data_IF_688998418261
#
_entry.id   IF_688998418261
#
_cell.length_a   1.000
_cell.length_b   1.000
_cell.length_c   1.000
_cell.angle_alpha   90.00
_cell.angle_beta   90.00
_cell.angle_gamma   90.00
#
_symmetry.space_group_name_H-M   'P 1'
#
loop_
_entity.id
_entity.type
_entity.pdbx_description
1 polymer ?
#
# COMPACT_ATOMS: atom_id res chain seq x y z
N UNK A 1 -10.17 25.05 -14.38
CA UNK A 1 -9.86 24.48 -13.08
C UNK A 1 -8.52 23.67 -13.07
N UNK A 2 -7.62 24.20 -12.05
CA UNK A 2 -6.37 23.14 -12.28
C UNK A 2 -7.30 22.39 -10.89
N UNK A 3 -7.24 20.97 -10.87
CA UNK A 3 -7.23 19.84 -9.98
C UNK A 3 -5.98 19.48 -9.48
N UNK A 4 -6.01 20.50 -8.75
CA UNK A 4 -4.51 19.72 -7.44
C UNK A 4 -4.86 17.98 -7.35
N UNK A 5 -4.17 17.60 -8.22
CA UNK A 5 -4.12 16.17 -7.28
C UNK A 5 -3.23 15.88 -6.29
N UNK A 6 -4.16 15.81 -5.09
CA UNK A 6 -3.86 15.84 -3.61
C UNK A 6 -3.41 14.61 -3.77
N UNK A 7 -1.85 14.67 -3.61
CA UNK A 7 -0.73 13.19 -3.78
C UNK A 7 -0.80 13.31 -1.85
N UNK A 8 -0.97 12.37 -1.47
CA UNK A 8 -0.76 12.25 -0.20
C UNK A 8 0.06 10.69 0.42
N UNK A 9 1.35 11.14 1.48
CA UNK A 9 2.03 10.38 2.04
C UNK A 9 0.97 9.44 2.95
N UNK A 10 1.26 7.73 2.99
CA UNK A 10 0.79 7.07 4.07
C UNK A 10 2.20 6.11 4.23
N UNK A 11 2.33 6.35 5.80
CA UNK A 11 3.43 5.53 6.39
C UNK A 11 2.89 4.07 6.67
N UNK A 12 4.00 3.42 5.96
CA UNK A 12 3.91 2.01 6.12
C UNK A 12 4.78 1.69 7.52
N UNK A 13 3.70 0.86 8.50
CA UNK A 13 3.66 0.75 9.82
C UNK A 13 5.36 -0.44 10.08
N UNK A 14 5.98 -0.41 10.92
CA UNK A 14 6.81 -1.57 11.31
C UNK A 14 6.74 -2.72 11.04
N UNK A 15 6.78 -3.81 11.06
CA UNK A 15 6.97 -5.14 10.64
C UNK A 15 5.92 -5.34 9.49
N UNK A 16 5.36 -4.28 8.54
CA UNK A 16 4.35 -4.64 7.36
C UNK A 16 5.42 -4.96 6.21
N UNK A 17 5.11 -6.19 5.64
CA UNK A 17 5.98 -5.66 3.96
C UNK A 17 5.62 -5.51 3.10
N UNK A 18 6.86 -4.78 1.99
CA UNK A 18 5.75 -4.28 0.75
C UNK A 18 5.12 -5.23 -0.18
N UNK A 19 5.47 -6.90 -0.09
CA UNK A 19 5.05 -8.02 -0.65
C UNK A 19 3.36 -8.39 -0.48
N UNK A 20 3.20 -8.16 1.25
CA UNK A 20 1.60 -8.57 1.72
C UNK A 20 0.98 -7.21 1.54
N UNK A 21 1.59 -6.02 1.55
CA UNK A 21 0.82 -4.90 0.76
C UNK A 21 0.44 -4.72 -0.55
N UNK A 22 0.66 -5.32 -1.72
CA UNK A 22 1.02 -5.49 -2.77
C UNK A 22 -0.18 -6.92 -2.92
N UNK A 23 0.04 -7.91 -2.21
CA UNK A 23 -0.79 -9.34 -2.41
C UNK A 23 -2.19 -8.39 -1.83
N UNK A 24 -2.41 -7.98 -0.75
CA UNK A 24 -3.37 -7.60 -0.03
C UNK A 24 -4.50 -6.57 -0.64
N UNK A 25 -4.35 -5.73 -1.43
CA UNK A 25 -4.29 -4.88 -2.73
C UNK A 25 -4.98 -5.32 -3.91
N UNK A 26 -3.88 -6.38 -3.97
CA UNK A 26 -4.53 -7.09 -5.62
C UNK A 26 -5.49 -7.99 -5.02
N UNK A 27 -5.64 -8.86 -3.84
CA UNK A 27 -7.12 -9.71 -3.68
C UNK A 27 -8.11 -8.93 -3.11
N UNK A 28 -7.98 -8.01 -2.36
CA UNK A 28 -9.38 -7.47 -1.70
C UNK A 28 -9.40 -6.19 -2.84
N UNK A 29 -8.53 -5.89 -3.24
CA UNK A 29 -9.62 -4.72 -4.45
C UNK A 29 -8.66 -4.00 -5.54
N UNK A 30 -8.36 -5.22 -6.36
CA UNK A 30 -8.02 -5.58 -7.55
C UNK A 30 -6.76 -4.91 -8.42
N UNK A 31 -6.10 -4.52 -7.66
CA UNK A 31 -4.71 -3.55 -8.12
C UNK A 31 -4.04 -4.28 -8.94
N UNK A 32 -3.33 -3.89 -10.03
CA UNK A 32 -2.33 -4.28 -11.15
C UNK A 32 -0.97 -3.41 -10.44
N UNK A 33 -0.06 -4.50 -10.78
CA UNK A 33 1.12 -3.83 -10.16
C UNK A 33 2.16 -4.29 -11.42
N UNK A 34 2.60 -3.10 -11.25
CA UNK A 34 4.03 -2.61 -12.53
C UNK A 34 5.14 -2.73 -11.76
N UNK A 35 6.25 -3.63 -11.06
CA UNK A 35 7.43 -3.53 -10.38
C UNK A 35 8.34 -2.94 -11.68
N UNK A 36 8.63 -1.76 -11.30
CA UNK A 36 9.72 -1.15 -12.19
C UNK A 36 11.48 -1.49 -11.56
N UNK A 37 11.76 -1.88 -10.22
CA UNK A 37 12.75 -2.52 -9.90
C UNK A 37 12.33 -3.18 -8.42
N UNK A 38 13.43 -4.67 -8.14
CA UNK A 38 13.13 -5.39 -6.84
C UNK A 38 14.19 -4.97 -6.34
N UNK A 39 15.44 -4.64 -6.50
CA UNK A 39 17.03 -4.13 -6.25
C UNK A 39 17.45 -3.47 -6.87
N UNK A 40 18.51 -2.65 -5.93
CA UNK A 40 18.65 -2.14 -4.81
C UNK A 40 17.27 -1.81 -3.72
N UNK A 41 16.71 -1.14 -4.40
CA UNK A 41 15.05 -0.60 -3.43
C UNK A 41 14.11 -1.37 -4.29
N UNK A 42 12.85 -1.69 -3.88
CA UNK A 42 12.10 -2.08 -4.61
C UNK A 42 11.25 -0.84 -4.99
N UNK A 43 10.32 -0.77 -6.11
CA UNK A 43 9.67 0.40 -6.55
C UNK A 43 8.97 -0.39 -7.36
N UNK A 44 7.43 -0.11 -6.99
CA UNK A 44 6.28 -0.69 -7.55
C UNK A 44 5.39 0.66 -7.95
N UNK A 45 4.46 0.24 -8.57
CA UNK A 45 3.66 1.38 -9.44
C UNK A 45 1.97 0.52 -9.22
N UNK A 46 1.50 0.87 -8.54
CA UNK A 46 0.06 0.03 -8.56
C UNK A 46 -1.18 0.60 -9.04
N UNK A 47 -1.87 0.59 -10.25
CA UNK A 47 -2.96 0.62 -10.87
C UNK A 47 -4.10 0.27 -10.17
N UNK A 48 -5.50 1.15 -9.97
CA UNK A 48 -6.65 0.49 -9.58
C UNK A 48 -7.30 -0.13 -10.94
N UNK A 49 -8.04 -1.01 -11.01
CA UNK A 49 -8.83 -1.92 -11.99
C UNK A 49 -10.33 -1.34 -11.94
N UNK A 50 -10.94 -0.80 -11.10
CA UNK A 50 -12.39 -0.03 -10.69
C UNK A 50 -12.54 0.73 -10.34
N UNK A 51 -13.17 1.96 -10.64
CA UNK A 51 -13.53 2.98 -10.34
C UNK A 51 -12.95 4.26 -9.55
N UNK A 52 -13.01 4.91 -9.17
CA UNK A 52 -12.55 6.47 -8.42
C UNK A 52 -11.33 5.66 -7.14
N UNK A 53 -10.97 4.69 -7.05
CA UNK A 53 -9.14 4.50 -6.57
C UNK A 53 -8.01 5.28 -6.72
N UNK A 54 -7.29 5.16 -5.72
CA UNK A 54 -6.23 6.07 -6.15
C UNK A 54 -5.20 5.34 -7.06
N UNK A 55 -4.43 5.96 -7.60
CA UNK A 55 -2.65 5.15 -7.79
C UNK A 55 -1.98 5.12 -7.19
N UNK A 56 -1.17 4.30 -6.97
CA UNK A 56 -0.16 4.11 -5.54
C UNK A 56 1.20 3.94 -6.23
N UNK A 57 2.15 4.34 -5.85
CA UNK A 57 3.44 3.95 -5.48
C UNK A 57 4.10 3.40 -4.54
N UNK A 58 4.68 2.53 -4.37
CA UNK A 58 5.66 1.79 -2.96
C UNK A 58 6.66 2.01 -3.81
N UNK A 59 7.85 2.92 -2.47
CA UNK A 59 9.10 2.95 -2.64
C UNK A 59 9.86 1.66 -1.25
N UNK A 60 10.13 0.56 -1.56
CA UNK A 60 10.90 -0.31 -0.14
C UNK A 60 9.63 0.12 1.09
N UNK A 61 10.53 0.72 2.13
CA UNK A 61 10.13 0.85 3.28
C UNK A 61 9.29 2.30 3.56
N UNK A 62 9.97 3.32 2.30
CA UNK A 62 9.07 4.60 2.45
C UNK A 62 7.41 4.67 2.48
N UNK A 63 7.18 5.69 2.69
CA UNK A 63 5.43 6.12 2.91
C UNK A 63 4.88 5.83 1.12
N UNK A 64 4.02 5.13 1.03
CA UNK A 64 2.97 5.13 0.23
C UNK A 64 2.61 6.81 -0.20
N UNK A 65 2.84 7.04 -1.45
CA UNK A 65 2.11 7.73 -2.39
C UNK A 65 0.79 7.19 -2.86
N UNK A 66 0.14 7.59 -2.64
CA UNK A 66 -1.53 8.02 -3.13
C UNK A 66 -1.91 9.33 -4.07
N UNK A 67 -2.15 8.75 -4.73
CA UNK A 67 -2.09 10.19 -6.06
C UNK A 67 -3.65 9.40 -7.11
N UNK A 68 -4.06 10.94 -6.89
CA UNK A 68 -5.66 10.84 -7.62
C UNK A 68 -7.07 10.20 -6.62
N UNK A 69 -7.74 9.43 -7.33
CA UNK A 69 -8.71 9.21 -6.17
C UNK A 69 -9.83 9.98 -5.49
N UNK A 70 -10.98 9.19 -4.74
CA UNK A 70 -11.63 9.93 -3.65
C UNK A 70 -11.02 9.42 -2.17
N UNK A 71 -10.86 10.54 -1.37
CA UNK A 71 -10.24 11.08 0.13
C UNK A 71 -10.32 9.82 1.13
N UNK A 72 -11.68 9.08 0.73
CA UNK A 72 -11.97 7.81 1.63
C UNK A 72 -10.90 6.60 1.46
N UNK A 73 -10.45 6.65 0.39
CA UNK A 73 -9.32 5.27 -0.02
C UNK A 73 -8.02 5.97 0.67
N UNK A 74 -7.58 7.04 0.83
CA UNK A 74 -6.07 7.37 1.46
C UNK A 74 -6.92 6.77 3.45
N UNK A 75 -7.73 6.96 3.95
CA UNK A 75 -7.98 6.07 5.11
C UNK A 75 -8.32 4.58 5.02
N UNK A 76 -8.87 4.18 4.01
CA UNK A 76 -9.11 2.70 3.63
C UNK A 76 -7.72 2.13 3.82
N UNK A 77 -6.52 2.22 2.60
CA UNK A 77 -5.18 1.94 2.71
C UNK A 77 -4.53 2.07 4.13
N UNK A 78 -4.76 3.28 4.89
CA UNK A 78 -4.76 3.29 6.14
C UNK A 78 -4.85 2.22 7.00
N UNK A 79 -6.00 1.93 6.83
CA UNK A 79 -6.74 0.68 7.89
C UNK A 79 -6.40 -0.63 7.04
N UNK A 80 -6.13 -0.72 5.71
CA UNK A 80 -5.11 -1.95 5.43
C UNK A 80 -3.84 -2.30 5.83
N UNK A 81 -3.04 -1.18 6.01
CA UNK A 81 -1.83 -1.03 6.73
C UNK A 81 -2.11 -1.61 8.27
N UNK A 82 -2.53 -1.30 9.12
CA UNK A 82 -2.91 -1.27 10.49
C UNK A 82 -3.16 -2.76 10.61
N UNK A 83 -4.31 -3.47 9.60
CA UNK A 83 -4.44 -5.01 9.97
C UNK A 83 -3.63 -5.81 9.24
N UNK A 84 -2.31 -5.44 8.47
CA UNK A 84 -1.11 -6.27 7.97
C UNK A 84 -0.33 -6.27 9.50
N UNK A 85 0.17 -4.97 10.16
CA UNK A 85 0.57 -5.05 11.22
C UNK A 85 0.25 -5.66 12.35
N UNK A 86 -1.44 -5.56 12.93
CA UNK A 86 -1.86 -6.57 13.46
C UNK A 86 -1.42 -7.61 13.13
N UNK A 87 -1.20 -8.55 11.94
CA UNK A 87 -1.06 -9.83 11.47
C UNK A 87 0.19 -10.19 11.63
N UNK A 88 0.83 -8.96 11.75
CA UNK A 88 2.52 -9.45 11.89
C UNK A 88 2.99 -9.84 12.97
N UNK A 89 2.34 -8.87 13.91
CA UNK A 89 2.81 -9.35 15.22
C UNK A 89 2.41 -10.50 15.87
N UNK A 90 0.99 -11.16 15.56
CA UNK A 90 0.48 -12.41 15.78
C UNK A 90 1.58 -13.64 15.41
N UNK A 91 1.46 -13.43 14.46
CA UNK A 91 2.83 -14.85 13.56
C UNK A 91 4.22 -14.53 14.68
N UNK A 92 4.50 -13.65 15.16
CA UNK A 92 5.91 -13.13 15.70
C UNK A 92 5.90 -14.16 16.88
N UNK A 93 4.25 -13.48 18.29
CA UNK A 93 4.25 -14.29 19.13
C UNK A 93 4.02 -15.97 19.14
N UNK A 94 3.85 -16.58 18.12
CA UNK A 94 3.45 -17.94 17.65
C UNK A 94 4.81 -18.62 17.62
N UNK A 95 6.07 -17.73 17.37
CA UNK A 95 7.48 -18.59 16.84
C UNK A 95 8.08 -18.65 18.09
N UNK A 96 7.76 -18.34 19.64
CA UNK A 96 8.58 -18.39 20.52
C UNK A 96 8.33 -19.12 21.50
N UNK A 97 8.08 -20.53 21.11
CA UNK A 97 7.78 -21.68 21.35
C UNK A 97 8.06 -22.69 21.16
#
# INVERSE_FOLDING_TARGET
MQSHEKRVGVEIPSGVKVDDIMRSLAIGHGYKWTVLTKQPLLIAYGAPTIGNMPELLLTGTKPIVVAGGDAVYVERIRNILEMLQRQSHRVQFTREE
#
